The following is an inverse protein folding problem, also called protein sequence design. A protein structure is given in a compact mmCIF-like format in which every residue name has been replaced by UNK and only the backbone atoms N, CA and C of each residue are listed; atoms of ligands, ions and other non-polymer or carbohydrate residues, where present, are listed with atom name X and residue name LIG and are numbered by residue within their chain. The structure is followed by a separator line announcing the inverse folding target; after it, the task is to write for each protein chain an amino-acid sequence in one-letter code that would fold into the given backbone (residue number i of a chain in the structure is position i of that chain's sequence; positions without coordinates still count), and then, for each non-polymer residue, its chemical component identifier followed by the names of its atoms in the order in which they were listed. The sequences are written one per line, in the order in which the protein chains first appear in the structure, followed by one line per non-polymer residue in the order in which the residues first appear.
data_IF_061066110688
#
_entry.id   IF_061066110688
#
_cell.length_a   1.000
_cell.length_b   1.000
_cell.length_c   1.000
_cell.angle_alpha   90.00
_cell.angle_beta   90.00
_cell.angle_gamma   90.00
#
_symmetry.space_group_name_H-M   'P 1'
#
loop_
_entity.id
_entity.type
_entity.pdbx_description
1 polymer ?
#
# COMPACT_ATOMS: atom_id res chain seq x y z
N UNK A 1 -5.72 -12.10 10.98
CA UNK A 1 -4.37 -11.52 11.33
C UNK A 1 -2.81 -11.80 11.04
N UNK A 2 -1.93 -10.74 10.86
CA UNK A 2 -0.83 -10.86 10.29
C UNK A 2 0.33 -11.04 11.52
N UNK A 3 0.44 -12.08 11.37
CA UNK A 3 1.52 -13.02 12.55
C UNK A 3 3.41 -12.84 12.24
N UNK A 4 3.74 -12.20 13.13
CA UNK A 4 5.62 -11.81 13.34
C UNK A 4 5.79 -13.14 12.47
N UNK A 5 5.34 -14.20 12.44
CA UNK A 5 5.90 -15.49 11.67
C UNK A 5 6.25 -15.14 10.12
N UNK A 6 5.43 -14.06 9.86
CA UNK A 6 5.67 -13.67 8.28
C UNK A 6 7.19 -12.96 7.92
N UNK A 7 7.53 -12.79 9.16
CA UNK A 7 8.57 -11.55 9.09
C UNK A 7 9.84 -12.51 8.38
N UNK A 8 9.80 -13.62 8.92
CA UNK A 8 10.87 -14.71 8.92
C UNK A 8 11.06 -15.08 7.09
N UNK A 9 9.87 -15.81 6.55
CA UNK A 9 9.55 -15.78 5.52
C UNK A 9 10.29 -14.82 4.63
N UNK A 10 9.63 -14.05 4.67
CA UNK A 10 9.95 -12.39 4.00
C UNK A 10 11.28 -12.44 4.00
N UNK A 11 12.39 -11.98 5.70
CA UNK A 11 13.65 -12.09 5.46
C UNK A 11 14.61 -13.18 4.88
N UNK A 12 14.22 -14.44 4.59
CA UNK A 12 14.98 -15.77 4.37
C UNK A 12 14.66 -15.36 2.48
N UNK A 13 13.68 -14.69 2.04
CA UNK A 13 13.00 -14.69 1.01
C UNK A 13 13.75 -13.57 -0.39
N UNK A 14 14.21 -12.39 0.83
CA UNK A 14 14.78 -10.88 -0.05
C UNK A 14 16.13 -10.81 0.62
N UNK A 15 16.61 -11.09 1.95
CA UNK A 15 17.78 -10.65 2.26
C UNK A 15 18.84 -11.00 1.28
N UNK A 16 20.20 -10.44 1.77
CA UNK A 16 20.88 -10.52 0.39
C UNK A 16 21.03 -10.80 -0.68
N UNK A 17 19.82 -10.92 -1.15
CA UNK A 17 19.45 -11.25 -2.78
C UNK A 17 19.43 -9.74 -3.50
N UNK A 18 19.70 -9.83 -4.67
CA UNK A 18 19.71 -8.75 -5.74
C UNK A 18 18.37 -8.23 -6.23
N UNK A 19 18.33 -7.15 -6.43
CA UNK A 19 16.92 -6.75 -7.37
C UNK A 19 17.14 -7.43 -8.69
N UNK A 20 16.24 -8.27 -9.06
CA UNK A 20 16.40 -8.95 -10.54
C UNK A 20 15.57 -7.75 -11.66
N UNK A 21 14.90 -6.85 -11.47
CA UNK A 21 14.34 -5.63 -12.34
C UNK A 21 15.14 -4.54 -12.21
N UNK A 22 15.42 -4.06 -13.76
CA UNK A 22 15.84 -2.85 -13.97
C UNK A 22 17.61 -2.69 -13.94
N UNK A 23 17.93 -3.82 -14.76
CA UNK A 23 19.90 -4.35 -14.35
C UNK A 23 20.14 -3.69 -13.16
N UNK A 24 19.28 -3.32 -12.11
CA UNK A 24 19.93 -2.86 -10.77
C UNK A 24 20.94 -4.50 -10.10
N UNK A 25 22.24 -3.45 -9.74
CA UNK A 25 23.10 -4.22 -9.10
C UNK A 25 22.68 -4.38 -7.27
N UNK A 26 21.99 -3.43 -7.06
CA UNK A 26 21.58 -3.42 -5.82
C UNK A 26 20.98 -4.43 -4.93
N UNK A 27 21.80 -5.00 -3.48
CA UNK A 27 21.37 -5.75 -2.59
C UNK A 27 20.51 -5.77 -1.68
N UNK A 28 19.28 -6.34 -1.91
CA UNK A 28 18.01 -6.16 -0.68
C UNK A 28 18.81 -6.32 1.06
N UNK A 29 18.45 -5.42 1.70
CA UNK A 29 19.02 -6.07 3.57
C UNK A 29 17.48 -5.28 3.81
N UNK A 30 17.30 -5.95 5.24
CA UNK A 30 16.24 -6.04 6.07
C UNK A 30 16.78 -5.53 7.10
N UNK A 31 15.81 -4.32 8.11
CA UNK A 31 16.31 -4.27 9.65
C UNK A 31 14.91 -3.87 9.98
N UNK A 32 14.68 -3.57 11.29
CA UNK A 32 13.72 -3.10 11.91
C UNK A 32 13.77 -1.77 11.80
N UNK A 33 12.23 -1.13 11.52
CA UNK A 33 12.44 0.20 11.27
C UNK A 33 11.94 1.05 13.10
N UNK A 34 12.87 2.38 12.71
CA UNK A 34 12.36 3.50 13.48
C UNK A 34 11.46 3.42 14.36
N UNK A 35 9.92 3.77 13.82
CA UNK A 35 8.75 3.56 14.16
C UNK A 35 8.08 2.34 14.08
N UNK A 36 7.61 1.39 15.25
CA UNK A 36 7.29 0.02 14.99
C UNK A 36 5.74 0.21 15.48
N UNK A 37 4.96 -0.57 14.92
CA UNK A 37 3.49 -0.69 15.37
C UNK A 37 2.75 0.25 14.42
N UNK A 38 1.74 -0.36 13.63
CA UNK A 38 0.48 0.52 13.02
C UNK A 38 -0.60 1.62 13.38
N UNK A 39 -0.63 1.83 14.84
CA UNK A 39 -0.74 3.12 15.48
C UNK A 39 -0.08 4.29 15.52
N UNK A 40 1.13 3.70 15.95
CA UNK A 40 2.50 4.86 15.80
C UNK A 40 2.89 5.14 14.01
N UNK A 41 2.67 4.26 13.37
CA UNK A 41 2.64 4.97 11.84
C UNK A 41 1.88 5.68 11.72
N UNK A 42 0.60 5.47 11.42
CA UNK A 42 -0.59 6.15 11.13
C UNK A 42 -0.43 7.62 12.18
N UNK A 43 0.00 8.17 13.36
CA UNK A 43 -0.23 9.04 14.25
C UNK A 43 1.57 10.00 13.57
N UNK A 44 2.35 9.02 12.95
CA UNK A 44 3.04 9.76 12.40
C UNK A 44 3.48 10.14 10.77
N UNK A 45 2.61 9.31 10.22
CA UNK A 45 2.08 9.98 8.62
C UNK A 45 1.14 11.27 8.80
N UNK A 46 -0.15 10.95 9.32
CA UNK A 46 -1.01 12.19 9.86
C UNK A 46 -1.01 13.59 9.79
N UNK A 47 0.43 14.15 10.47
CA UNK A 47 1.02 15.13 10.54
C UNK A 47 1.82 15.47 9.70
N UNK A 48 2.38 14.39 8.82
CA UNK A 48 3.22 14.76 7.87
C UNK A 48 2.81 15.50 6.21
N UNK A 49 3.91 16.16 5.82
CA UNK A 49 3.75 17.16 5.03
C UNK A 49 3.62 15.89 3.65
N UNK A 50 4.01 14.78 3.22
CA UNK A 50 4.07 13.37 2.84
C UNK A 50 2.04 13.74 2.03
N UNK A 51 1.38 13.96 2.96
CA UNK A 51 -0.17 13.86 2.75
C UNK A 51 -0.38 14.82 2.33
N UNK A 52 0.15 16.01 1.51
CA UNK A 52 -0.03 16.58 0.54
C UNK A 52 0.45 16.17 -1.01
N UNK A 53 1.03 15.51 -0.79
CA UNK A 53 2.03 14.77 -2.21
C UNK A 53 0.44 13.69 -3.43
N UNK A 54 1.24 13.25 -4.05
CA UNK A 54 -0.03 13.11 -5.12
C UNK A 54 -0.34 11.68 -4.43
N UNK A 55 -1.30 11.38 -4.84
CA UNK A 55 -1.99 10.16 -3.88
C UNK A 55 -1.14 8.60 -3.99
N UNK A 56 -0.40 8.50 -5.40
CA UNK A 56 0.98 7.43 -5.34
C UNK A 56 1.40 7.33 -4.49
N UNK A 57 2.03 8.81 -4.12
CA UNK A 57 2.99 8.52 -3.05
C UNK A 57 2.97 9.07 -1.86
N UNK A 58 1.72 8.78 -1.37
CA UNK A 58 1.22 8.63 -0.12
C UNK A 58 1.25 6.75 0.75
N UNK A 59 1.34 6.90 1.77
CA UNK A 59 1.44 5.81 2.84
C UNK A 59 0.17 5.23 2.84
N UNK A 60 0.09 3.34 2.71
CA UNK A 60 -0.74 2.43 1.95
C UNK A 60 -1.02 2.00 3.39
N UNK A 61 -2.31 1.86 3.80
CA UNK A 61 -2.79 1.00 4.88
C UNK A 61 -3.94 0.13 3.93
N UNK A 62 -3.04 -1.20 4.72
CA UNK A 62 -4.04 -2.70 4.41
C UNK A 62 -5.14 -3.27 5.44
N UNK A 63 -6.02 -3.14 5.30
CA UNK A 63 -6.72 -4.12 6.37
C UNK A 63 -7.03 -5.67 5.91
N UNK A 64 -6.71 -6.27 6.36
CA UNK A 64 -7.03 -7.74 7.12
C UNK A 64 -8.95 -8.09 7.11
N UNK A 65 -9.12 -9.22 6.01
CA UNK A 65 -10.49 -9.61 6.17
C UNK A 65 -10.95 -9.90 7.32
N UNK A 66 -12.31 -9.92 7.68
CA UNK A 66 -12.07 -10.10 9.23
C UNK A 66 -12.04 -9.32 10.30
N UNK A 67 -11.75 -8.00 10.21
CA UNK A 67 -11.67 -6.90 11.35
C UNK A 67 -12.89 -6.10 11.04
N UNK A 68 -13.99 -7.05 11.51
CA UNK A 68 -15.63 -6.50 11.43
C UNK A 68 -15.39 -5.25 12.80
N UNK A 69 -15.98 -3.66 11.88
CA UNK A 69 -17.04 -2.85 12.28
C UNK A 69 -16.23 -2.11 14.18
N UNK A 70 -15.51 -2.24 14.83
CA UNK A 70 -15.03 -1.37 16.18
C UNK A 70 -13.79 0.00 15.51
N UNK A 71 -13.73 0.22 14.20
CA UNK A 71 -12.30 1.08 14.01
C UNK A 71 -12.54 1.73 12.97
N UNK A 72 -14.29 2.30 13.00
CA UNK A 72 -14.77 3.23 11.78
C UNK A 72 -13.35 4.70 12.13
N UNK A 73 -13.34 4.76 13.24
CA UNK A 73 -13.09 6.11 13.66
C UNK A 73 -10.88 6.22 12.98
N UNK A 74 -10.53 5.27 12.29
CA UNK A 74 -9.55 5.49 11.49
C UNK A 74 -10.00 6.38 10.03
N UNK A 75 -10.89 5.83 9.37
CA UNK A 75 -11.37 6.51 8.29
C UNK A 75 -11.76 7.63 7.91
N UNK A 76 -11.92 8.78 9.45
CA UNK A 76 -12.28 9.52 9.55
C UNK A 76 -11.16 10.42 9.83
N UNK A 77 -9.86 10.05 10.06
CA UNK A 77 -8.35 10.55 10.73
C UNK A 77 -7.62 10.70 9.38
N UNK A 78 -7.84 11.60 8.26
CA UNK A 78 -6.95 12.01 7.57
C UNK A 78 -5.88 11.08 6.27
N UNK A 79 -6.83 11.65 5.01
CA UNK A 79 -5.72 11.18 4.16
C UNK A 79 -4.75 9.83 3.71
N UNK A 80 -5.17 8.93 3.94
CA UNK A 80 -4.37 7.78 4.07
C UNK A 80 -4.88 6.95 3.07
N UNK A 81 -3.95 6.26 2.52
CA UNK A 81 -5.07 5.23 0.95
C UNK A 81 -5.06 4.42 2.03
N UNK A 82 -6.48 3.49 1.71
CA UNK A 82 -6.58 2.32 2.22
C UNK A 82 -6.77 1.26 0.91
N UNK A 83 -5.94 0.27 1.31
CA UNK A 83 -6.06 -0.95 0.06
C UNK A 83 -6.89 -1.80 1.34
N UNK A 84 -7.84 -2.77 0.98
CA UNK A 84 -8.57 -3.85 1.41
C UNK A 84 -8.35 -4.95 0.38
N UNK A 85 -7.32 -6.05 1.05
CA UNK A 85 -7.18 -7.19 0.72
C UNK A 85 -8.33 -8.42 0.76
N UNK A 86 -8.64 -8.57 -0.40
CA UNK A 86 -9.99 -9.74 -0.59
C UNK A 86 -9.41 -11.08 -0.47
N UNK A 87 -10.22 -11.57 -0.39
CA UNK A 87 -9.82 -13.70 -0.07
C UNK A 87 -9.23 -14.20 -0.90
N UNK A 88 -10.44 -13.51 -2.43
CA UNK A 88 -9.00 -14.02 -3.88
C UNK A 88 -7.81 -13.35 -4.08
N UNK A 89 -6.84 -12.84 -3.22
CA UNK A 89 -6.10 -12.19 -3.53
C UNK A 89 -5.72 -10.68 -4.10
N UNK A 90 -6.96 -10.25 -5.17
CA UNK A 90 -7.22 -8.95 -4.97
C UNK A 90 -7.45 -7.69 -3.95
N UNK A 91 -6.80 -6.89 -4.83
CA UNK A 91 -7.12 -5.20 -3.80
C UNK A 91 -8.43 -4.36 -4.05
N UNK A 92 -9.18 -4.20 -2.83
CA UNK A 92 -10.05 -3.30 -3.46
C UNK A 92 -10.08 -2.30 -2.59
N UNK A 93 -9.74 -0.57 -3.49
CA UNK A 93 -9.42 0.75 -3.00
C UNK A 93 -9.56 1.60 -3.62
N UNK A 94 -8.84 2.94 -3.28
CA UNK A 94 -9.14 3.78 -4.21
C UNK A 94 -8.16 3.52 -5.84
N UNK A 95 -8.62 3.10 -6.65
CA UNK A 95 -7.25 2.53 -7.81
C UNK A 95 -6.65 4.14 -8.28
N UNK A 96 -5.52 3.16 -7.55
CA UNK A 96 -3.69 4.13 -8.41
C UNK A 96 -4.21 4.07 -10.23
N UNK A 97 -4.36 3.19 -10.74
CA UNK A 97 -4.05 3.04 -12.31
C UNK A 97 -5.96 3.52 -12.75
N UNK A 98 -5.54 4.34 -13.26
CA UNK A 98 -6.22 4.32 -14.60
C UNK A 98 -5.46 5.30 -15.50
N UNK A 99 -4.61 5.30 -16.33
CA UNK A 99 -4.52 6.35 -17.47
C UNK A 99 -6.05 6.05 -18.17
N UNK A 100 -6.73 7.50 -18.41
CA UNK A 100 -7.90 7.06 -19.38
C UNK A 100 -7.02 6.92 -20.58
N UNK A 101 -7.30 6.63 -21.29
CA UNK A 101 -7.01 6.31 -22.88
C UNK A 101 -8.15 6.68 -23.37
N UNK A 102 -8.36 7.81 -23.94
CA UNK A 102 -9.65 8.45 -24.38
C UNK A 102 -9.62 7.67 -25.54
N UNK A 103 -10.13 6.68 -26.37
CA UNK A 103 -10.57 6.10 -27.39
C UNK A 103 -11.94 6.85 -27.73
N UNK A 104 -11.70 8.04 -28.58
CA UNK A 104 -12.65 8.93 -29.43
C UNK A 104 -13.16 7.91 -30.50
N UNK A 105 -14.16 7.13 -30.25
CA UNK A 105 -15.02 6.70 -31.44
C UNK A 105 -15.88 8.06 -31.46
N UNK A 106 -15.79 8.74 -32.77
CA UNK A 106 -16.72 9.36 -33.22
C UNK A 106 -17.74 8.45 -34.01
N UNK A 107 -19.41 8.46 -33.69
CA UNK A 107 -20.19 7.97 -34.41
C UNK A 107 -19.87 8.81 -35.48
N UNK A 108 -19.76 8.51 -36.59
CA UNK A 108 -20.80 8.97 -38.30
C UNK A 108 -21.67 8.90 -38.25
N UNK A 109 -22.61 9.64 -38.45
CA UNK A 109 -24.43 9.46 -39.10
C UNK A 109 -24.42 10.71 -39.72
N UNK A 110 -24.42 10.56 -40.52
CA UNK A 110 -25.51 11.22 -41.95
C UNK A 110 -25.41 12.67 -42.36
#
# INVERSE_FOLDING_TARGET
MVSPSHIVSFYKTFNGKKWEKFNSEKVASLAYARIQGKAALVTHFQNSSLMNEDKRCRPILFHSEGQDAGDKDYLLSGNLNICIRQADGSYIGDSLDSPRDGLSEKPEDY
#
